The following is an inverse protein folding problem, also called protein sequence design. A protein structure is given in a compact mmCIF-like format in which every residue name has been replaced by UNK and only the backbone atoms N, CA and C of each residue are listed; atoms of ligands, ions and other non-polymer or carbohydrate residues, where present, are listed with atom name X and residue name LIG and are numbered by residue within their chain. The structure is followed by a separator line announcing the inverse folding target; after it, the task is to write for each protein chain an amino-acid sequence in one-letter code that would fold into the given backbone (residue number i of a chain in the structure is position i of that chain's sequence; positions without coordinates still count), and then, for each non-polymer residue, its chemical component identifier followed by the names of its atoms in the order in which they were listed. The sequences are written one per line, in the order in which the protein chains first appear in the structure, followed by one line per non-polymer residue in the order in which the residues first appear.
data_IF_297706908735
#
_entry.id   IF_297706908735
#
_cell.length_a   1.000
_cell.length_b   1.000
_cell.length_c   1.000
_cell.angle_alpha   90.00
_cell.angle_beta   90.00
_cell.angle_gamma   90.00
#
_symmetry.space_group_name_H-M   'P 1'
#
loop_
_entity.id
_entity.type
_entity.pdbx_description
1 polymer ?
#
# COMPACT_ATOMS: atom_id res chain seq x y z
N UNK A 1 13.72 21.14 7.44
CA UNK A 1 15.10 20.27 7.10
C UNK A 1 14.42 19.13 7.03
N UNK A 2 15.94 17.92 6.97
CA UNK A 2 14.90 16.53 7.22
C UNK A 2 15.36 16.51 8.98
N UNK A 3 13.97 15.54 9.60
CA UNK A 3 13.68 15.60 10.88
C UNK A 3 14.76 14.67 11.69
N UNK A 4 15.57 13.71 11.19
CA UNK A 4 16.43 13.01 11.86
C UNK A 4 17.54 12.62 10.77
N UNK A 5 18.45 13.53 11.37
CA UNK A 5 19.92 13.05 10.45
C UNK A 5 20.89 11.85 10.37
N UNK A 6 21.50 11.94 9.39
CA UNK A 6 21.80 10.40 9.09
C UNK A 6 22.82 10.28 10.38
N UNK A 7 23.41 10.55 11.08
CA UNK A 7 24.33 10.55 12.22
C UNK A 7 23.33 9.83 13.33
N UNK A 8 22.06 9.78 13.75
CA UNK A 8 21.02 9.77 14.72
C UNK A 8 20.26 8.28 13.83
N UNK A 9 20.85 8.06 12.29
CA UNK A 9 19.79 6.68 11.71
C UNK A 9 19.92 5.58 12.86
N UNK A 10 20.91 5.49 13.04
CA UNK A 10 20.65 3.69 13.85
C UNK A 10 20.03 3.61 14.74
N UNK A 11 19.98 4.94 15.90
CA UNK A 11 19.14 5.25 17.31
C UNK A 11 17.99 5.03 17.15
N UNK A 12 17.69 5.58 15.70
CA UNK A 12 16.70 6.23 15.55
C UNK A 12 15.59 5.32 14.48
N UNK A 13 16.48 3.92 14.19
CA UNK A 13 15.74 2.81 13.80
C UNK A 13 15.62 1.43 14.46
N UNK A 14 16.82 1.40 15.65
CA UNK A 14 16.48 0.56 16.76
C UNK A 14 15.35 1.06 17.60
N UNK A 15 15.32 2.02 17.91
CA UNK A 15 14.06 2.47 18.73
C UNK A 15 12.68 2.70 18.04
N UNK A 16 12.41 2.87 16.94
CA UNK A 16 11.06 3.28 15.90
C UNK A 16 10.62 2.23 14.96
N UNK A 17 11.43 1.69 14.38
CA UNK A 17 10.92 0.43 13.53
C UNK A 17 10.64 -1.43 14.27
N UNK A 18 9.74 -1.94 13.39
CA UNK A 18 9.88 -3.05 14.05
C UNK A 18 10.78 -3.51 13.14
N UNK A 19 11.62 -4.61 13.79
CA UNK A 19 12.75 -5.67 13.93
C UNK A 19 12.60 -6.82 12.99
N UNK A 20 13.14 -7.46 11.69
CA UNK A 20 12.68 -8.38 11.21
C UNK A 20 14.09 -9.04 10.77
N UNK A 21 14.08 -10.32 11.64
CA UNK A 21 15.21 -11.36 11.16
C UNK A 21 14.34 -12.89 9.88
N UNK A 22 15.73 -13.15 8.48
CA UNK A 22 14.74 -13.92 7.56
C UNK A 22 16.07 -14.74 7.60
N UNK A 23 16.18 -15.80 6.45
CA UNK A 23 17.24 -16.30 5.96
C UNK A 23 17.39 -15.64 4.69
N UNK A 24 16.37 -14.90 4.44
CA UNK A 24 16.70 -14.27 2.86
C UNK A 24 17.68 -13.00 2.97
N UNK A 25 19.25 -13.01 3.15
CA UNK A 25 19.85 -11.65 3.64
C UNK A 25 19.49 -10.38 2.27
N UNK A 26 18.93 -10.48 1.45
CA UNK A 26 18.50 -9.77 0.64
C UNK A 26 17.15 -8.82 0.79
N UNK A 27 16.20 -9.60 1.51
CA UNK A 27 15.09 -9.06 1.98
C UNK A 27 15.36 -8.74 3.28
N UNK A 28 15.59 -8.80 4.02
CA UNK A 28 16.58 -8.71 5.09
C UNK A 28 17.16 -6.89 5.10
N UNK A 29 18.35 -7.25 3.98
CA UNK A 29 19.14 -6.09 3.93
C UNK A 29 17.97 -4.41 3.31
N UNK A 30 16.90 -5.06 2.40
CA UNK A 30 16.00 -3.79 1.66
C UNK A 30 15.29 -3.63 2.47
N UNK A 31 14.42 -4.43 3.68
CA UNK A 31 13.63 -4.41 4.62
C UNK A 31 14.15 -3.24 5.60
N UNK A 32 15.79 -3.14 6.26
CA UNK A 32 16.46 -1.89 6.74
C UNK A 32 16.57 -0.29 5.72
N UNK A 33 16.86 -0.85 4.97
CA UNK A 33 16.98 -0.16 3.87
C UNK A 33 15.98 0.67 3.51
N UNK A 34 14.87 0.50 3.22
CA UNK A 34 13.32 1.15 3.33
C UNK A 34 13.46 1.91 4.44
N UNK A 35 13.27 1.58 5.83
CA UNK A 35 12.91 2.13 6.63
C UNK A 35 13.99 3.68 7.06
N UNK A 36 15.71 2.97 6.38
CA UNK A 36 16.42 4.24 6.31
C UNK A 36 16.12 5.15 5.48
N UNK A 37 15.20 4.53 4.27
CA UNK A 37 15.12 5.44 3.14
C UNK A 37 14.28 6.55 3.35
N UNK A 38 12.89 5.87 4.05
CA UNK A 38 11.67 6.41 4.74
C UNK A 38 12.27 7.37 6.10
N UNK A 39 12.96 7.37 6.49
CA UNK A 39 13.40 8.21 7.67
C UNK A 39 13.85 9.86 7.15
N UNK A 40 14.62 9.63 5.62
CA UNK A 40 14.94 10.95 5.45
C UNK A 40 14.09 11.47 4.72
N UNK A 41 12.90 11.50 4.55
CA UNK A 41 11.55 12.38 3.79
C UNK A 41 10.95 12.48 4.88
N UNK A 42 11.10 12.41 6.57
CA UNK A 42 10.34 13.00 7.51
C UNK A 42 10.98 14.18 7.46
N UNK A 43 10.23 15.19 7.07
CA UNK A 43 10.98 16.99 7.42
C UNK A 43 10.34 17.28 8.50
N UNK A 44 11.16 18.53 9.21
CA UNK A 44 10.53 19.38 9.80
C UNK A 44 9.92 20.42 9.38
N UNK A 45 8.94 20.87 9.82
CA UNK A 45 8.42 22.15 9.20
C UNK A 45 7.47 23.16 10.24
N UNK A 46 7.23 24.43 9.81
CA UNK A 46 6.82 25.37 10.95
C UNK A 46 4.98 24.32 12.01
N UNK A 47 4.90 23.45 10.76
CA UNK A 47 3.20 23.11 11.10
C UNK A 47 3.75 21.53 11.72
N UNK A 48 4.52 21.05 11.77
CA UNK A 48 4.92 20.06 12.43
C UNK A 48 5.29 18.79 11.80
N UNK A 49 5.40 17.88 11.43
CA UNK A 49 6.10 16.83 10.21
C UNK A 49 5.62 16.59 9.29
N UNK A 50 6.21 16.70 8.28
CA UNK A 50 5.34 16.09 6.61
C UNK A 50 6.51 14.84 6.25
N UNK A 51 6.13 14.32 5.75
CA UNK A 51 6.51 13.57 4.78
C UNK A 51 6.19 13.57 3.48
N UNK A 52 8.06 13.65 2.39
CA UNK A 52 8.05 14.06 0.75
C UNK A 52 7.99 12.91 0.24
N UNK A 53 7.76 13.04 -0.87
CA UNK A 53 7.87 11.74 -2.07
C UNK A 53 9.07 12.00 -2.77
N UNK A 54 9.64 13.22 -2.97
CA UNK A 54 10.64 13.30 -2.97
C UNK A 54 11.84 14.12 -2.40
N UNK A 55 13.04 13.96 -1.90
CA UNK A 55 14.30 14.85 -1.63
C UNK A 55 14.87 16.32 -1.90
N UNK A 56 14.67 16.44 -3.25
CA UNK A 56 14.41 17.63 -4.11
C UNK A 56 13.28 18.10 -4.53
N UNK A 57 13.07 19.36 -4.37
CA UNK A 57 12.32 20.14 -4.08
C UNK A 57 11.57 20.02 -5.81
N UNK A 58 10.08 20.24 -5.62
CA UNK A 58 9.36 20.27 -7.13
C UNK A 58 8.36 21.31 -7.51
N UNK A 59 8.60 21.63 -8.52
CA UNK A 59 7.77 22.92 -9.20
C UNK A 59 6.16 22.77 -8.92
N UNK A 60 6.12 21.26 -8.99
CA UNK A 60 4.04 21.04 -9.24
C UNK A 60 3.76 20.19 -7.62
N UNK A 61 4.76 20.20 -7.08
CA UNK A 61 4.29 20.05 -5.33
C UNK A 61 3.95 21.21 -4.55
N UNK A 62 2.78 20.81 -3.60
CA UNK A 62 2.27 21.86 -2.74
C UNK A 62 3.65 22.50 -1.50
N UNK A 63 3.36 23.14 -0.81
CA UNK A 63 4.03 23.81 0.92
C UNK A 63 4.75 22.45 0.83
N UNK A 64 6.46 22.73 1.38
CA UNK A 64 7.17 21.78 1.94
C UNK A 64 7.45 20.41 0.89
N UNK A 65 7.02 20.86 0.13
CA UNK A 65 7.37 19.52 -0.95
C UNK A 65 6.31 18.39 -0.87
N UNK A 66 5.49 19.09 -0.60
CA UNK A 66 4.17 17.69 -0.38
C UNK A 66 3.16 17.50 -2.13
N UNK A 67 3.35 15.61 -1.80
CA UNK A 67 2.87 15.20 -3.26
C UNK A 67 1.49 14.57 -2.84
N UNK A 68 0.12 14.25 -3.32
CA UNK A 68 -1.13 13.60 -2.47
C UNK A 68 -0.32 12.06 -2.86
N UNK A 69 -0.01 12.24 -3.88
CA UNK A 69 0.22 10.57 -4.66
C UNK A 69 0.25 9.48 -4.16
N UNK A 70 1.50 9.47 -2.98
CA UNK A 70 2.03 8.71 -2.41
C UNK A 70 1.52 9.01 -0.95
N UNK A 71 1.05 9.91 -0.74
CA UNK A 71 0.16 9.72 1.01
C UNK A 71 -0.49 8.92 1.46
N UNK A 72 -0.90 7.50 0.81
CA UNK A 72 -2.06 6.52 0.69
C UNK A 72 -0.66 5.61 1.70
N UNK A 73 0.55 5.33 0.70
CA UNK A 73 1.68 4.86 0.84
C UNK A 73 2.51 4.85 2.25
N UNK A 74 2.61 6.44 2.13
CA UNK A 74 3.54 7.23 3.46
C UNK A 74 2.56 6.38 4.80
N UNK A 75 1.37 6.58 4.79
CA UNK A 75 0.45 6.35 6.05
C UNK A 75 0.34 4.59 6.65
N UNK A 76 0.56 4.11 5.00
CA UNK A 76 0.75 2.53 5.70
C UNK A 76 1.64 2.27 5.78
N UNK A 77 3.45 2.96 5.50
CA UNK A 77 4.37 2.68 6.15
C UNK A 77 4.64 3.11 7.81
N UNK A 78 4.42 4.50 7.63
CA UNK A 78 4.05 5.19 8.86
C UNK A 78 3.40 4.54 10.12
N UNK A 79 2.51 3.88 9.99
CA UNK A 79 1.73 3.06 10.93
C UNK A 79 2.36 2.26 12.08
N UNK A 80 3.32 1.88 11.42
CA UNK A 80 4.46 0.71 12.12
C UNK A 80 5.64 1.26 13.32
N UNK A 81 5.73 2.80 12.97
CA UNK A 81 6.14 3.61 13.75
C UNK A 81 6.52 3.57 15.30
N UNK A 82 6.98 3.17 16.11
CA UNK A 82 6.96 3.62 17.34
C UNK A 82 6.31 4.61 17.98
N UNK A 83 7.24 5.73 17.49
CA UNK A 83 6.58 6.80 17.90
C UNK A 83 5.53 7.87 16.74
N UNK A 84 4.12 7.12 17.39
CA UNK A 84 2.74 8.16 16.68
C UNK A 84 3.16 8.80 16.26
N UNK A 85 4.16 9.83 16.98
CA UNK A 85 3.73 11.53 16.35
C UNK A 85 4.35 11.59 15.12
N UNK A 86 5.06 11.04 14.61
CA UNK A 86 5.46 11.08 12.92
C UNK A 86 3.86 10.74 12.10
N UNK A 87 3.50 9.92 12.56
CA UNK A 87 2.31 9.19 11.57
C UNK A 87 1.34 11.01 12.04
N UNK A 88 0.96 10.67 13.16
CA UNK A 88 -0.11 12.10 13.85
C UNK A 88 -0.07 13.64 12.84
N UNK A 89 1.36 14.16 13.10
CA UNK A 89 1.73 15.09 12.63
C UNK A 89 1.54 15.06 11.09
N UNK A 90 2.45 13.83 10.60
CA UNK A 90 2.31 14.22 8.52
C UNK A 90 0.86 14.37 8.48
N UNK A 91 -0.27 13.45 9.21
CA UNK A 91 -1.52 13.56 8.43
C UNK A 91 -2.08 15.38 8.84
N UNK A 92 -2.46 15.50 10.06
CA UNK A 92 -2.02 17.06 10.27
C UNK A 92 -1.72 17.87 9.67
N UNK A 93 0.01 17.60 9.05
CA UNK A 93 -0.08 18.86 8.12
C UNK A 93 -0.72 18.72 6.41
N UNK A 94 -0.97 17.50 6.18
CA UNK A 94 -2.18 17.64 4.90
C UNK A 94 -3.70 18.50 5.42
N UNK A 95 -4.14 17.99 6.92
CA UNK A 95 -5.25 18.29 6.47
C UNK A 95 -5.75 19.69 7.67
N UNK A 96 -4.44 20.13 8.29
CA UNK A 96 -5.03 21.36 8.66
C UNK A 96 -3.33 22.57 8.36
N UNK A 97 -2.40 22.02 7.97
CA UNK A 97 -1.03 22.99 7.76
C UNK A 97 -1.20 23.94 7.20
N UNK A 98 -2.01 24.31 6.45
CA UNK A 98 -2.19 25.68 5.81
C UNK A 98 -3.23 26.42 6.04
N UNK A 99 -2.23 27.17 7.28
CA UNK A 99 -3.41 27.86 8.42
C UNK A 99 -4.72 27.45 9.24
N UNK A 100 -4.86 26.29 9.51
CA UNK A 100 -6.14 25.57 10.20
C UNK A 100 -6.58 24.92 8.73
N UNK A 101 -6.11 24.92 7.44
CA UNK A 101 -7.00 24.48 6.26
C UNK A 101 -5.90 23.27 5.82
N UNK A 102 -6.71 22.17 5.40
CA UNK A 102 -6.53 21.56 3.78
C UNK A 102 -5.06 22.30 3.54
N UNK A 103 -4.23 21.22 2.69
CA UNK A 103 -2.95 21.73 1.80
C UNK A 103 -4.09 22.15 0.45
N UNK A 104 -3.49 22.92 0.19
CA UNK A 104 -4.15 23.64 -1.34
C UNK A 104 -3.97 22.28 -2.37
N UNK A 105 -3.21 21.88 -2.41
CA UNK A 105 -3.17 20.83 -3.44
C UNK A 105 -2.85 19.27 -3.09
N UNK A 106 -3.63 19.10 -1.94
CA UNK A 106 -4.51 17.90 -1.56
C UNK A 106 -5.39 16.99 -1.74
N UNK A 107 -5.76 17.67 -2.54
CA UNK A 107 -6.92 16.89 -4.23
C UNK A 107 -6.34 16.93 -5.30
N UNK A 108 -5.03 17.10 -5.73
CA UNK A 108 -4.47 17.30 -6.92
C UNK A 108 -4.40 16.16 -7.77
N UNK A 109 -3.88 14.98 -7.11
CA UNK A 109 -3.80 13.45 -7.28
C UNK A 109 -4.91 12.62 -6.46
N UNK A 110 -4.96 11.63 -7.00
CA UNK A 110 -5.89 10.60 -6.78
C UNK A 110 -5.01 9.80 -5.38
N UNK A 111 -5.84 9.67 -4.64
CA UNK A 111 -5.20 9.66 -2.95
C UNK A 111 -6.50 8.79 -2.21
N UNK A 112 -6.18 7.24 -1.36
CA UNK A 112 -6.74 6.89 -0.46
C UNK A 112 -6.66 7.15 0.64
N UNK A 113 -6.56 8.83 1.03
CA UNK A 113 -6.60 9.37 2.55
C UNK A 113 -6.98 8.82 3.76
N UNK A 114 -8.72 8.76 3.78
CA UNK A 114 -9.41 7.65 4.50
C UNK A 114 -9.30 7.05 4.48
N UNK A 115 -8.87 6.10 3.83
CA UNK A 115 -8.80 4.31 4.20
C UNK A 115 -7.44 4.26 4.84
N UNK A 116 -6.55 4.88 4.55
CA UNK A 116 -5.25 5.29 5.02
C UNK A 116 -5.04 5.37 6.85
N UNK A 117 -5.64 6.03 7.12
CA UNK A 117 -6.17 6.68 7.89
C UNK A 117 -6.96 5.34 9.43
N UNK A 118 -7.92 4.95 8.88
CA UNK A 118 -8.37 4.14 9.18
C UNK A 118 -7.85 2.84 9.33
N UNK A 119 -6.72 2.73 8.76
CA UNK A 119 -6.05 1.41 8.34
C UNK A 119 -4.89 1.54 9.70
N UNK A 120 -4.31 2.60 9.79
CA UNK A 120 -3.87 3.19 11.10
C UNK A 120 -4.01 3.13 12.28
N UNK A 121 -5.52 3.42 12.40
CA UNK A 121 -6.17 3.43 13.41
C UNK A 121 -6.28 1.92 13.86
N UNK A 122 -6.40 0.38 13.09
CA UNK A 122 -6.72 -0.75 12.76
C UNK A 122 -4.95 -1.05 13.98
N UNK A 123 -3.91 -0.09 13.67
CA UNK A 123 -2.34 -0.51 14.66
C UNK A 123 -2.47 0.04 15.96
N UNK A 124 -2.77 1.65 15.37
CA UNK A 124 -2.45 2.49 16.81
C UNK A 124 -3.54 2.15 18.25
N UNK A 125 -4.83 1.80 17.31
CA UNK A 125 -6.01 1.97 18.21
C UNK A 125 -6.03 3.41 18.81
N UNK A 126 -5.51 4.40 18.44
CA UNK A 126 -5.77 5.52 18.64
C UNK A 126 -7.08 6.26 18.42
N UNK A 127 -8.12 6.17 19.10
CA UNK A 127 -9.28 6.59 18.51
C UNK A 127 -9.89 7.90 19.03
N UNK A 128 -9.12 8.28 19.94
CA UNK A 128 -8.88 10.00 19.95
C UNK A 128 -8.97 10.73 18.21
N UNK A 129 -7.98 10.15 18.15
CA UNK A 129 -7.12 10.90 16.43
C UNK A 129 -7.89 10.81 15.67
N UNK A 130 -8.35 9.18 15.66
CA UNK A 130 -9.37 8.96 14.52
C UNK A 130 -11.01 9.71 14.88
N UNK A 131 -11.40 10.19 15.84
CA UNK A 131 -12.55 10.97 15.56
C UNK A 131 -12.28 12.50 15.53
N UNK A 132 -10.94 12.86 15.97
CA UNK A 132 -10.83 13.98 15.40
C UNK A 132 -10.77 14.47 14.00
N UNK A 133 -10.43 13.51 13.58
CA UNK A 133 -9.74 13.40 11.84
C UNK A 133 -11.12 13.22 10.94
N UNK A 134 -12.08 12.41 11.92
CA UNK A 134 -13.08 12.24 11.14
C UNK A 134 -13.94 13.13 10.10
N UNK A 135 -14.31 14.44 10.57
CA UNK A 135 -14.84 15.60 9.86
C UNK A 135 -13.90 15.88 8.68
N UNK A 136 -12.50 15.85 8.62
CA UNK A 136 -11.50 16.46 7.31
C UNK A 136 -11.74 15.04 6.56
N UNK A 137 -11.59 13.27 7.00
CA UNK A 137 -11.75 12.83 6.05
C UNK A 137 -13.19 12.88 5.22
N UNK A 138 -14.49 13.01 6.10
CA UNK A 138 -15.80 13.46 5.45
C UNK A 138 -15.51 14.10 4.49
N UNK A 139 -15.01 15.62 4.68
CA UNK A 139 -14.77 16.65 3.79
C UNK A 139 -13.80 16.49 2.52
N UNK A 140 -13.17 15.70 2.51
CA UNK A 140 -12.31 15.66 1.72
C UNK A 140 -12.80 14.88 0.94
N UNK A 141 -13.63 13.52 1.24
CA UNK A 141 -14.46 12.51 0.00
C UNK A 141 -15.51 13.49 -0.34
N UNK A 142 -16.31 14.20 0.45
CA UNK A 142 -17.25 15.28 -0.20
C UNK A 142 -16.69 16.59 -1.26
N UNK A 143 -15.11 16.40 -1.29
CA UNK A 143 -14.64 17.08 -2.42
C UNK A 143 -14.53 16.45 -3.86
N UNK A 144 -14.23 15.48 -3.82
CA UNK A 144 -13.62 14.29 -4.63
C UNK A 144 -15.38 14.16 -5.19
N UNK A 145 -16.25 14.01 -4.60
CA UNK A 145 -17.67 13.35 -5.13
C UNK A 145 -18.06 15.01 -6.08
N UNK A 146 -17.55 16.19 -5.62
CA UNK A 146 -18.00 17.62 -6.34
C UNK A 146 -17.45 17.92 -7.53
N UNK A 147 -16.53 17.00 -7.62
CA UNK A 147 -14.93 17.42 -8.49
C UNK A 147 -14.70 16.63 -9.67
N UNK A 148 -15.20 15.06 -9.41
CA UNK A 148 -14.30 14.29 -10.35
C UNK A 148 -15.64 13.18 -10.24
N UNK A 149 -16.95 13.17 -10.25
CA UNK A 149 -17.92 12.07 -9.89
C UNK A 149 -18.76 12.17 -10.93
N UNK A 150 -18.78 11.28 -12.23
CA UNK A 150 -19.43 11.43 -13.78
C UNK A 150 -20.71 11.07 -13.17
N UNK A 151 -22.03 11.53 -14.28
CA UNK A 151 -23.34 11.41 -14.24
C UNK A 151 -23.72 9.96 -14.17
N UNK A 152 -22.59 8.51 -14.18
CA UNK A 152 -23.16 7.51 -14.40
C UNK A 152 -22.63 7.08 -12.75
N UNK A 153 -22.34 8.07 -11.90
CA UNK A 153 -21.89 7.33 -10.16
C UNK A 153 -20.23 7.09 -10.51
N UNK A 154 -19.58 6.90 -11.45
CA UNK A 154 -18.08 6.12 -11.06
C UNK A 154 -17.63 7.75 -10.91
N UNK A 155 -16.16 7.61 -10.86
CA UNK A 155 -15.29 8.61 -10.63
C UNK A 155 -14.10 8.71 -11.72
N UNK A 156 -14.13 9.76 -12.69
CA UNK A 156 -12.93 10.05 -13.27
C UNK A 156 -11.45 10.93 -12.71
N UNK A 157 -10.28 10.53 -13.79
CA UNK A 157 -9.10 10.88 -13.11
C UNK A 157 -8.26 11.24 -14.56
N UNK A 158 -7.57 12.03 -14.85
CA UNK A 158 -6.85 12.12 -16.26
C UNK A 158 -5.28 11.15 -15.60
N UNK A 159 -4.73 10.47 -16.20
CA UNK A 159 -3.42 9.73 -16.24
C UNK A 159 -2.23 10.81 -15.79
N UNK A 160 -1.87 11.98 -15.88
CA UNK A 160 -1.30 12.56 -15.46
C UNK A 160 -2.09 12.90 -13.37
N UNK A 161 -3.12 13.34 -13.47
CA UNK A 161 -3.68 13.62 -12.07
C UNK A 161 -3.93 11.95 -11.16
N UNK A 162 -4.16 11.04 -11.62
CA UNK A 162 -3.56 9.42 -11.03
C UNK A 162 -2.16 9.34 -11.31
N UNK A 163 -1.57 10.53 -11.17
CA UNK A 163 0.46 10.07 -11.39
C UNK A 163 0.81 8.91 -12.46
N UNK A 164 -0.09 8.58 -12.81
CA UNK A 164 0.13 7.49 -14.22
C UNK A 164 0.60 7.93 -15.44
N UNK A 165 1.52 8.77 -15.75
CA UNK A 165 1.43 9.51 -16.97
C UNK A 165 1.94 8.58 -18.02
N UNK A 166 1.28 8.62 -19.30
CA UNK A 166 1.68 7.95 -20.62
C UNK A 166 0.93 6.51 -20.12
N UNK A 167 0.39 6.14 -19.31
CA UNK A 167 -0.63 4.71 -19.22
C UNK A 167 -1.58 4.56 -20.63
N UNK A 168 -1.39 3.39 -21.15
CA UNK A 168 -1.91 2.94 -22.49
C UNK A 168 -3.47 3.52 -22.17
N UNK A 169 -4.03 3.06 -21.22
CA UNK A 169 -5.44 3.69 -20.87
C UNK A 169 -5.91 5.10 -20.60
N UNK A 170 -5.01 6.44 -20.43
CA UNK A 170 -5.00 7.03 -20.03
C UNK A 170 -5.07 8.44 -21.10
N UNK A 171 -5.05 9.57 -20.48
CA UNK A 171 -4.65 10.61 -21.19
C UNK A 171 -4.67 12.17 -20.60
N UNK A 172 -3.62 12.81 -20.85
CA UNK A 172 -3.42 14.42 -19.93
C UNK A 172 -4.03 15.04 -19.56
N UNK A 173 -5.35 15.14 -20.49
CA UNK A 173 -6.36 16.22 -20.18
C UNK A 173 -7.92 15.21 -20.48
N UNK A 174 -7.88 14.30 -19.80
CA UNK A 174 -9.24 13.41 -20.32
C UNK A 174 -9.83 12.41 -19.03
N UNK A 175 -11.55 12.64 -18.97
CA UNK A 175 -11.86 12.73 -17.61
C UNK A 175 -12.47 10.90 -17.83
N UNK A 176 -11.71 10.16 -17.87
CA UNK A 176 -11.97 8.78 -17.67
C UNK A 176 -12.39 8.20 -16.55
N UNK A 177 -13.04 7.47 -16.49
CA UNK A 177 -13.59 6.33 -15.34
C UNK A 177 -12.55 5.75 -15.36
N UNK A 178 -11.56 5.92 -14.28
CA UNK A 178 -10.52 4.34 -13.88
C UNK A 178 -10.58 3.78 -12.98
N UNK A 179 -10.16 2.54 -13.16
CA UNK A 179 -10.35 1.88 -11.80
C UNK A 179 -9.64 2.16 -10.19
N UNK A 180 -8.66 2.99 -10.29
CA UNK A 180 -8.07 3.71 -9.07
C UNK A 180 -9.12 4.48 -8.32
N UNK A 181 -8.98 5.75 -9.05
CA UNK A 181 -9.95 6.62 -8.24
C UNK A 181 -11.34 6.13 -7.92
N UNK A 182 -12.01 5.01 -8.92
CA UNK A 182 -13.47 4.96 -7.98
C UNK A 182 -13.42 3.63 -7.28
N UNK A 183 -11.96 2.81 -7.22
CA UNK A 183 -11.66 2.10 -6.03
C UNK A 183 -11.40 2.76 -4.94
N UNK A 184 -10.16 3.69 -5.04
CA UNK A 184 -9.86 4.78 -3.96
C UNK A 184 -11.48 5.18 -2.93
N UNK A 185 -11.94 5.96 -3.80
CA UNK A 185 -13.51 6.32 -3.67
C UNK A 185 -14.18 4.98 -2.75
N UNK A 186 -14.25 4.29 -3.01
CA UNK A 186 -14.81 2.73 -2.33
C UNK A 186 -14.10 2.96 -1.08
N UNK A 187 -12.87 2.43 -0.77
CA UNK A 187 -12.03 2.43 -0.04
C UNK A 187 -12.58 3.47 0.91
N UNK A 188 -12.09 4.73 0.83
CA UNK A 188 -12.66 5.86 1.53
C UNK A 188 -13.85 5.71 2.23
N UNK A 189 -15.08 5.25 1.30
CA UNK A 189 -16.14 5.30 1.78
C UNK A 189 -16.93 4.59 2.67
N UNK A 190 -15.83 3.62 2.79
CA UNK A 190 -15.63 2.23 3.80
C UNK A 190 -15.14 2.12 5.22
N UNK A 191 -14.21 2.86 4.90
CA UNK A 191 -13.03 3.39 5.94
C UNK A 191 -14.50 4.51 6.90
N UNK A 192 -14.45 5.47 5.95
CA UNK A 192 -15.20 6.46 6.84
C UNK A 192 -16.91 5.74 7.46
N UNK A 193 -17.39 5.05 7.00
CA UNK A 193 -18.34 4.41 7.33
C UNK A 193 -17.78 3.72 8.52
N UNK A 194 -16.73 2.94 8.44
CA UNK A 194 -16.53 2.42 10.03
C UNK A 194 -15.98 3.24 11.04
N UNK A 195 -15.08 4.61 10.64
CA UNK A 195 -14.91 5.15 11.58
C UNK A 195 -16.11 5.72 12.22
N UNK A 196 -17.49 6.15 10.91
CA UNK A 196 -18.58 6.55 12.06
C UNK A 196 -19.00 5.70 12.78
N UNK A 197 -19.01 4.78 12.54
CA UNK A 197 -19.78 3.58 13.53
C UNK A 197 -18.60 3.73 14.90
N UNK A 198 -17.77 3.40 14.98
CA UNK A 198 -16.76 3.44 15.84
C UNK A 198 -17.15 4.71 16.37
N UNK A 199 -17.29 5.90 16.15
CA UNK A 199 -17.35 7.36 17.11
C UNK A 199 -18.83 7.17 17.31
N UNK A 200 -19.53 6.28 16.81
CA UNK A 200 -21.26 6.21 17.23
C UNK A 200 -21.76 7.63 16.14
N UNK A 201 -21.22 7.68 15.02
CA UNK A 201 -21.73 9.11 14.11
C UNK A 201 -22.54 8.27 13.11
N UNK A 202 -23.87 9.17 13.05
CA UNK A 202 -25.37 8.75 12.28
C UNK A 202 -24.76 8.38 10.78
N UNK A 203 -23.64 9.26 10.21
CA UNK A 203 -23.38 9.18 8.53
C UNK A 203 -22.96 7.69 8.38
N UNK A 204 -22.81 6.67 9.26
CA UNK A 204 -22.15 5.48 8.91
C UNK A 204 -22.46 4.53 7.90
N UNK A 205 -24.04 4.80 8.21
CA UNK A 205 -25.32 4.29 6.74
C UNK A 205 -24.69 4.99 5.58
N UNK A 206 -24.84 6.06 5.76
CA UNK A 206 -24.57 7.18 4.15
C UNK A 206 -23.40 6.41 3.44
N UNK A 207 -22.11 6.77 4.24
CA UNK A 207 -21.20 6.17 3.39
C UNK A 207 -20.82 4.93 3.10
N UNK A 208 -21.50 3.85 4.22
CA UNK A 208 -21.69 2.28 3.79
C UNK A 208 -22.73 2.33 2.11
N UNK A 209 -23.76 3.17 2.25
CA UNK A 209 -24.17 2.95 0.70
C UNK A 209 -23.57 3.50 -0.03
N UNK A 210 -22.70 4.49 -0.21
CA UNK A 210 -21.85 5.27 -1.23
C UNK A 210 -20.83 3.82 -1.72
N UNK A 211 -20.26 3.46 -0.58
CA UNK A 211 -19.45 2.25 -0.90
C UNK A 211 -19.71 1.31 -2.23
N UNK A 212 -21.41 0.55 -1.14
CA UNK A 212 -22.35 -0.60 -1.71
C UNK A 212 -22.82 0.51 -3.24
N UNK A 213 -22.74 1.37 -3.75
CA UNK A 213 -23.43 1.91 -5.03
C UNK A 213 -22.28 1.85 -6.07
N UNK A 214 -20.89 1.93 -4.89
CA UNK A 214 -19.22 2.66 -6.11
C UNK A 214 -19.17 0.85 -6.02
N UNK A 215 -19.06 -0.03 -5.51
CA UNK A 215 -18.61 -1.38 -5.84
C UNK A 215 -19.52 -2.14 -6.73
N UNK A 216 -21.03 -2.13 -7.06
CA UNK A 216 -22.17 -2.15 -7.97
C UNK A 216 -21.55 -1.84 -9.60
N UNK A 217 -21.01 -0.10 -9.30
CA UNK A 217 -20.61 0.68 -10.63
C UNK A 217 -19.57 -0.10 -11.47
N UNK A 218 -18.33 -0.29 -10.46
CA UNK A 218 -16.99 -0.93 -10.66
C UNK A 218 -17.23 -1.79 -11.56
N UNK A 219 -17.91 -2.83 -10.84
CA UNK A 219 -17.91 -4.36 -11.70
C UNK A 219 -18.96 -4.11 -12.78
N UNK A 220 -20.11 -3.68 -12.94
CA UNK A 220 -20.74 -3.47 -13.53
C UNK A 220 -20.27 -2.82 -15.04
N UNK A 221 -19.47 -1.72 -14.93
CA UNK A 221 -18.89 -0.55 -16.11
C UNK A 221 -17.17 -0.75 -16.07
N UNK A 222 -16.31 -1.43 -15.18
CA UNK A 222 -15.00 -1.33 -15.33
C UNK A 222 -14.45 -2.92 -15.76
N UNK A 223 -15.35 -3.90 -15.16
CA UNK A 223 -15.35 -5.14 -16.02
C UNK A 223 -15.12 -5.51 -17.37
N UNK A 224 -13.97 -6.06 -17.89
CA UNK A 224 -13.85 -6.50 -19.28
C UNK A 224 -14.32 -7.78 -19.77
N UNK A 225 -15.38 -8.26 -19.63
CA UNK A 225 -15.52 -9.91 -20.24
C UNK A 225 -15.22 -10.43 -20.88
N UNK A 226 -14.51 -10.07 -22.54
CA UNK A 226 -13.79 -10.40 -22.82
C UNK A 226 -12.52 -10.57 -22.63
N UNK A 227 -11.93 -9.66 -22.00
CA UNK A 227 -10.11 -9.66 -21.34
C UNK A 227 -10.47 -9.92 -19.51
N UNK A 228 -11.67 -10.64 -19.11
CA UNK A 228 -11.46 -10.78 -17.71
C UNK A 228 -10.85 -9.53 -16.99
N UNK A 229 -10.61 -8.60 -16.61
CA UNK A 229 -10.15 -7.68 -16.17
C UNK A 229 -10.78 -6.47 -16.33
N UNK A 230 -10.33 -5.43 -14.98
CA UNK A 230 -11.23 -4.26 -15.10
C UNK A 230 -10.02 -3.27 -15.60
N UNK A 231 -10.73 -2.48 -16.48
CA UNK A 231 -9.98 -1.50 -17.36
C UNK A 231 -10.59 0.08 -17.18
N UNK A 232 -10.02 0.75 -17.75
CA UNK A 232 -10.54 2.31 -17.84
C UNK A 232 -11.85 2.10 -18.58
N UNK A 233 -12.50 3.21 -18.23
CA UNK A 233 -13.75 3.25 -19.20
C UNK A 233 -13.32 4.47 -20.09
N UNK A 234 -13.68 4.32 -21.30
CA UNK A 234 -13.53 5.62 -22.08
C UNK A 234 -14.64 6.33 -23.01
N UNK A 235 -15.06 7.09 -22.04
CA UNK A 235 -16.86 7.36 -22.47
C UNK A 235 -17.74 6.24 -22.42
N UNK A 236 -17.88 5.67 -23.41
CA UNK A 236 -19.02 4.56 -23.33
C UNK A 236 -18.22 2.97 -24.04
N UNK A 237 -17.27 3.00 -23.98
CA UNK A 237 -16.28 1.93 -23.88
C UNK A 237 -15.52 1.75 -23.71
N UNK A 238 -14.95 0.55 -23.16
CA UNK A 238 -13.66 -0.10 -22.09
C UNK A 238 -12.16 -0.10 -22.78
N UNK A 239 -11.10 0.12 -22.38
CA UNK A 239 -9.80 1.00 -22.95
C UNK A 239 -9.69 -0.59 -23.63
N UNK A 240 -10.20 -1.55 -23.79
CA UNK A 240 -9.08 -2.99 -24.14
C UNK A 240 -8.06 -2.83 -23.86
N UNK A 241 -7.18 -2.60 -22.85
CA UNK A 241 -5.79 -3.33 -22.05
C UNK A 241 -5.76 -3.34 -20.72
N UNK A 242 -5.40 -4.00 -20.55
CA UNK A 242 -4.62 -4.34 -19.28
C UNK A 242 -3.93 -3.71 -18.47
N UNK A 243 -4.25 -3.12 -17.45
CA UNK A 243 -2.90 -2.24 -16.70
C UNK A 243 -2.93 -2.56 -15.29
N UNK A 244 -2.01 -2.63 -14.57
CA UNK A 244 -1.63 -2.89 -13.12
C UNK A 244 -2.87 -2.61 -12.20
N UNK A 245 -3.48 -1.33 -12.78
CA UNK A 245 -4.63 -0.29 -12.19
C UNK A 245 -5.65 -1.33 -12.07
N UNK A 246 -5.97 -1.72 -13.02
CA UNK A 246 -6.91 -2.84 -12.79
C UNK A 246 -6.75 -4.02 -11.74
N UNK A 247 -5.90 -3.87 -11.01
CA UNK A 247 -5.69 -5.12 -9.38
C UNK A 247 -6.38 -4.16 -8.62
N UNK A 248 -6.23 -3.09 -8.45
CA UNK A 248 -6.65 -2.00 -7.76
C UNK A 248 -7.95 -2.12 -6.86
N UNK A 249 -8.88 -2.91 -7.39
CA UNK A 249 -10.10 -2.83 -6.69
C UNK A 249 -10.18 -4.28 -5.54
N UNK A 250 -9.23 -5.18 -5.87
CA UNK A 250 -8.51 -5.98 -4.77
C UNK A 250 -7.99 -5.14 -3.67
N UNK A 251 -7.24 -4.20 -3.67
CA UNK A 251 -6.38 -3.31 -2.68
C UNK A 251 -7.70 -3.35 -1.64
N UNK A 252 -8.69 -3.03 -1.90
CA UNK A 252 -9.94 -2.26 -0.98
C UNK A 252 -11.07 -3.66 -0.41
N UNK A 253 -10.87 -4.96 -1.16
CA UNK A 253 -11.82 -5.79 -1.09
C UNK A 253 -12.79 -5.31 -2.24
N UNK A 254 -12.88 -4.89 -2.63
CA UNK A 254 -14.29 -4.44 -3.48
C UNK A 254 -14.81 -5.44 -3.95
N UNK A 255 -13.95 -6.42 -4.97
CA UNK A 255 -15.03 -7.02 -5.72
C UNK A 255 -15.58 -8.47 -4.99
N UNK A 256 -16.81 -8.85 -5.73
CA UNK A 256 -17.40 -10.12 -5.41
C UNK A 256 -16.64 -11.03 -5.38
N UNK A 257 -16.81 -12.08 -3.77
CA UNK A 257 -15.78 -12.73 -3.87
C UNK A 257 -15.97 -13.78 -5.23
N UNK A 258 -15.07 -14.26 -5.71
CA UNK A 258 -15.56 -16.15 -6.88
C UNK A 258 -15.60 -15.30 -8.04
N UNK A 259 -16.02 -14.03 -8.30
CA UNK A 259 -16.91 -13.76 -9.44
C UNK A 259 -15.67 -13.14 -10.85
N UNK A 260 -14.52 -12.62 -10.14
CA UNK A 260 -13.65 -12.05 -11.12
C UNK A 260 -11.87 -12.96 -10.98
N UNK A 261 -11.75 -13.75 -10.49
CA UNK A 261 -11.03 -14.18 -10.00
C UNK A 261 -9.99 -15.04 -11.16
N UNK A 262 -10.50 -14.58 -12.03
CA UNK A 262 -9.45 -15.08 -13.50
C UNK A 262 -8.34 -13.97 -14.12
N UNK A 263 -8.75 -12.73 -13.61
CA UNK A 263 -7.81 -11.62 -13.50
C UNK A 263 -6.88 -11.93 -13.24
N UNK A 264 -6.32 -12.77 -11.69
CA UNK A 264 -5.46 -13.16 -11.21
C UNK A 264 -4.11 -13.89 -12.24
N UNK A 265 -4.79 -14.56 -13.16
CA UNK A 265 -3.68 -15.23 -14.49
C UNK A 265 -2.67 -14.56 -15.03
N UNK A 266 -3.11 -13.08 -15.18
CA UNK A 266 -1.99 -12.26 -15.88
C UNK A 266 -0.93 -12.33 -15.61
N UNK A 267 -0.90 -12.06 -13.78
CA UNK A 267 0.02 -11.93 -12.86
C UNK A 267 1.17 -12.69 -12.85
N UNK A 268 0.97 -14.11 -13.55
CA UNK A 268 1.91 -14.95 -13.81
C UNK A 268 2.67 -15.27 -15.13
N UNK A 269 1.57 -14.57 -16.58
CA UNK A 269 1.53 -15.27 -17.59
C UNK A 269 2.75 -13.89 -18.19
N UNK A 270 4.11 -14.59 -18.63
CA UNK A 270 4.63 -13.26 -19.53
C UNK A 270 4.34 -12.92 -20.58
N UNK A 271 3.10 -12.71 -21.08
CA UNK A 271 2.60 -11.99 -21.73
C UNK A 271 1.66 -11.10 -21.48
N UNK A 272 1.37 -11.43 -20.24
CA UNK A 272 0.67 -10.55 -19.20
C UNK A 272 1.37 -9.70 -18.54
N UNK A 273 1.69 -9.57 -16.97
CA UNK A 273 2.60 -8.62 -16.33
C UNK A 273 3.83 -8.82 -15.84
N UNK A 274 3.87 -10.64 -16.09
CA UNK A 274 4.80 -11.17 -15.51
C UNK A 274 6.36 -11.32 -16.64
N UNK A 275 7.67 -10.15 -15.61
CA UNK A 275 8.65 -10.11 -16.30
C UNK A 275 9.60 -10.37 -16.13
N UNK A 276 11.20 -10.34 -16.03
CA UNK A 276 12.38 -10.79 -15.43
C UNK A 276 12.56 -10.10 -14.00
N UNK A 277 12.08 -9.03 -13.97
CA UNK A 277 13.02 -7.80 -12.65
C UNK A 277 11.41 -7.70 -11.88
N UNK A 278 9.87 -7.94 -12.29
CA UNK A 278 9.06 -8.06 -11.89
C UNK A 278 7.29 -7.85 -12.84
N UNK A 279 6.54 -7.09 -12.33
CA UNK A 279 5.07 -7.14 -12.60
C UNK A 279 5.56 -5.58 -13.35
N UNK A 280 4.91 -5.51 -14.63
CA UNK A 280 4.43 -4.35 -15.81
C UNK A 280 3.60 -3.62 -15.51
N UNK A 281 3.63 -2.82 -15.27
CA UNK A 281 2.32 -1.69 -15.17
C UNK A 281 1.63 -1.76 -16.54
N UNK A 282 1.80 -2.50 -17.57
CA UNK A 282 0.88 -2.50 -18.76
C UNK A 282 1.07 -3.93 -19.19
N UNK A 283 -0.13 -5.07 -20.30
CA UNK A 283 0.39 -6.31 -20.37
C UNK A 283 1.34 -6.45 -21.16
N UNK A 284 2.05 -7.48 -21.56
CA UNK A 284 3.45 -7.19 -22.52
C UNK A 284 2.81 -7.35 -23.78
N UNK A 285 1.51 -7.91 -24.05
CA UNK A 285 1.35 -8.68 -25.41
C UNK A 285 0.63 -7.10 -26.16
N UNK A 286 -0.02 -5.92 -25.31
CA UNK A 286 -0.21 -5.47 -26.04
C UNK A 286 0.66 -4.39 -26.70
N UNK A 287 0.12 -3.99 -28.06
CA UNK A 287 0.87 -3.38 -29.11
C UNK A 287 1.54 -2.17 -28.89
N UNK A 288 0.92 -1.17 -28.11
CA UNK A 288 1.51 0.15 -27.17
C UNK A 288 2.31 -0.43 -25.84
N UNK A 289 2.81 -1.53 -26.01
CA UNK A 289 3.42 -1.59 -24.72
C UNK A 289 4.95 -1.08 -24.52
N UNK A 290 5.47 -0.27 -24.36
CA UNK A 290 6.65 0.57 -24.32
C UNK A 290 6.60 1.30 -25.78
N UNK A 291 5.46 1.69 -26.59
CA UNK A 291 5.69 2.01 -27.46
C UNK A 291 6.42 3.82 -27.45
N UNK A 292 5.65 4.08 -26.38
CA UNK A 292 6.17 5.91 -26.18
C UNK A 292 6.91 5.93 -25.45
N UNK A 293 7.96 6.42 -25.86
CA UNK A 293 9.25 7.08 -24.86
C UNK A 293 9.24 8.30 -24.99
N UNK A 294 8.28 8.86 -23.98
CA UNK A 294 8.04 10.60 -23.74
C UNK A 294 8.87 10.53 -22.48
N UNK A 295 10.35 10.39 -22.11
CA UNK A 295 11.13 10.55 -20.96
C UNK A 295 10.88 10.99 -19.85
N UNK A 296 10.00 11.37 -19.52
CA UNK A 296 9.38 11.82 -17.94
C UNK A 296 8.54 10.41 -17.52
N UNK A 297 7.76 10.18 -17.58
CA UNK A 297 6.98 9.08 -16.39
C UNK A 297 6.31 7.79 -17.42
N UNK A 298 6.77 7.30 -17.47
CA UNK A 298 6.20 6.09 -18.81
C UNK A 298 5.50 4.84 -18.11
N UNK A 299 3.78 5.27 -17.84
CA UNK A 299 3.11 3.63 -16.98
C UNK A 299 2.62 3.17 -18.32
N UNK A 300 3.33 3.02 -19.51
CA UNK A 300 2.86 2.19 -20.68
C UNK A 300 3.75 0.55 -20.20
N UNK A 301 4.68 0.69 -19.24
CA UNK A 301 5.14 -1.08 -19.52
C UNK A 301 6.21 -0.99 -18.23
N UNK A 302 7.44 -0.15 -17.75
CA UNK A 302 8.08 -0.30 -16.96
C UNK A 302 7.36 -0.50 -15.52
N UNK A 303 8.71 -1.22 -15.12
CA UNK A 303 7.87 -1.79 -13.90
C UNK A 303 8.06 -0.35 -12.80
N UNK A 304 7.05 0.26 -11.58
CA UNK A 304 6.62 1.43 -10.88
C UNK A 304 7.13 0.25 -9.48
N UNK A 305 7.71 0.52 -8.59
CA UNK A 305 6.93 0.67 -6.82
C UNK A 305 6.13 0.69 -6.83
N UNK A 306 5.51 2.20 -7.00
CA UNK A 306 3.92 2.25 -6.72
C UNK A 306 3.28 1.24 -7.13
N UNK A 307 3.14 0.36 -8.35
CA UNK A 307 2.20 -0.05 -9.08
C UNK A 307 2.59 -2.01 -8.29
N UNK A 308 3.58 -1.65 -8.15
CA UNK A 308 3.93 -3.33 -7.41
C UNK A 308 3.38 -3.51 -6.19
N UNK A 309 3.65 -2.19 -5.51
CA UNK A 309 3.21 -2.48 -3.86
C UNK A 309 1.85 -2.10 -4.01
N UNK A 310 1.00 -2.00 -4.54
CA UNK A 310 -0.70 -1.58 -4.80
C UNK A 310 -0.88 -3.10 -5.07
N UNK A 311 -0.31 -3.64 -6.16
CA UNK A 311 -0.64 -5.03 -6.85
C UNK A 311 -0.50 -5.92 -5.94
N UNK A 312 1.27 -6.19 -5.10
CA UNK A 312 0.96 -7.34 -3.67
C UNK A 312 0.22 -6.95 -3.05
N UNK A 313 -0.48 -6.06 -2.33
CA UNK A 313 -1.25 -5.92 -1.13
C UNK A 313 -2.48 -5.97 -1.89
N UNK A 314 -2.98 -5.85 -2.56
CA UNK A 314 -4.14 -6.44 -3.54
C UNK A 314 -4.39 -8.02 -3.39
N UNK A 315 -3.30 -8.79 -4.08
CA UNK A 315 -2.96 -10.09 -4.05
C UNK A 315 -2.78 -10.94 -2.82
N UNK A 316 -2.10 -10.09 -2.13
CA UNK A 316 -2.59 -10.28 -0.25
C UNK A 316 -3.61 -10.67 0.23
N UNK A 317 -4.41 -9.23 -0.09
CA UNK A 317 -6.07 -9.07 0.37
C UNK A 317 -6.75 -10.31 0.13
N UNK A 318 -6.34 -10.45 -1.61
CA UNK A 318 -7.38 -11.90 -2.32
C UNK A 318 -7.18 -13.12 -1.79
N UNK A 319 -5.96 -13.69 -1.34
CA UNK A 319 -5.28 -14.92 -1.06
C UNK A 319 -5.75 -14.49 0.91
N UNK A 320 -5.41 -13.57 1.68
CA UNK A 320 -6.19 -14.03 2.76
C UNK A 320 -7.66 -14.51 3.01
N UNK A 321 -9.10 -13.45 1.91
CA UNK A 321 -9.93 -13.66 1.99
C UNK A 321 -10.30 -15.19 1.15
N UNK A 322 -9.54 -15.61 -0.03
CA UNK A 322 -10.19 -16.13 -0.98
C UNK A 322 -8.98 -17.95 -1.16
N UNK A 323 -7.77 -17.68 0.06
CA UNK A 323 -7.16 -18.62 0.07
C UNK A 323 -6.52 -18.90 -1.16
N UNK A 324 -5.33 -19.96 -1.09
CA UNK A 324 -4.64 -20.84 -2.61
C UNK A 324 -5.71 -21.42 -3.37
N UNK A 325 -5.60 -21.06 -4.66
CA UNK A 325 -6.62 -21.75 -5.61
C UNK A 325 -6.06 -21.54 -7.18
N UNK A 326 -6.94 -22.11 -8.06
CA UNK A 326 -6.35 -22.24 -9.90
C UNK A 326 -5.59 -20.97 -10.07
N UNK A 327 -6.50 -19.86 -9.81
CA UNK A 327 -5.63 -18.61 -10.28
C UNK A 327 -4.44 -18.68 -9.68
N UNK A 328 -4.33 -17.94 -8.72
CA UNK A 328 -3.13 -17.31 -8.21
C UNK A 328 -3.20 -18.36 -6.27
N UNK A 329 -1.63 -18.29 -5.91
CA UNK A 329 -1.65 -18.79 -4.73
C UNK A 329 -0.09 -18.20 -3.82
N UNK A 330 -0.05 -18.27 -2.67
CA UNK A 330 1.34 -17.79 -1.82
C UNK A 330 2.42 -17.75 -2.57
N UNK A 331 3.00 -18.90 -3.54
CA UNK A 331 4.33 -19.34 -3.72
C UNK A 331 4.02 -18.35 -5.28
N UNK A 332 3.25 -17.44 -5.90
CA UNK A 332 3.08 -16.89 -6.66
C UNK A 332 3.35 -15.42 -6.20
N UNK A 333 2.78 -15.17 -5.02
CA UNK A 333 2.71 -13.72 -3.96
C UNK A 333 3.93 -13.72 -3.95
N UNK A 334 4.56 -15.21 -2.77
CA UNK A 334 5.91 -14.29 -2.87
C UNK A 334 7.23 -14.97 -3.59
N UNK A 335 7.09 -15.32 -4.65
CA UNK A 335 8.18 -15.01 -5.70
C UNK A 335 8.11 -13.73 -6.31
N UNK A 336 6.50 -12.62 -6.73
CA UNK A 336 6.64 -11.36 -6.84
C UNK A 336 7.32 -10.71 -5.96
N UNK A 337 7.31 -10.83 -4.00
CA UNK A 337 7.70 -10.26 -3.46
C UNK A 337 9.49 -10.60 -3.07
N UNK A 338 9.78 -12.20 -3.69
CA UNK A 338 11.62 -11.95 -4.30
C UNK A 338 11.71 -11.20 -5.11
N UNK A 339 11.32 -11.02 -6.65
CA UNK A 339 11.43 -9.98 -7.62
C UNK A 339 11.57 -8.64 -7.20
N UNK A 340 10.54 -7.97 -6.38
CA UNK A 340 10.62 -6.90 -5.72
C UNK A 340 11.30 -6.32 -4.90
N UNK A 341 12.10 -7.47 -4.38
CA UNK A 341 12.92 -7.05 -3.26
C UNK A 341 14.93 -7.09 -3.91
N UNK A 342 14.64 -7.82 -5.14
CA UNK A 342 15.94 -7.87 -5.77
C UNK A 342 15.91 -6.64 -7.25
N UNK A 343 14.86 -5.97 -7.68
CA UNK A 343 14.90 -4.50 -7.92
C UNK A 343 15.19 -3.37 -7.29
N UNK A 344 15.09 -3.57 -5.78
CA UNK A 344 15.84 -2.52 -5.39
C UNK A 344 17.22 -2.54 -5.32
N UNK A 345 17.79 -2.75 -5.94
CA UNK A 345 19.71 -3.07 -6.09
C UNK A 345 20.29 -1.91 -7.66
N UNK A 346 20.92 -1.10 -7.18
CA UNK A 346 21.44 -0.65 -8.96
C UNK A 346 22.93 -0.11 -8.19
N UNK A 347 23.06 -0.84 -9.32
CA UNK A 347 25.23 -0.53 -9.80
C UNK A 347 25.41 -1.60 -8.28
N UNK A 348 24.90 -2.50 -8.10
CA UNK A 348 25.23 -3.54 -6.70
C UNK A 348 25.25 -3.10 -5.83
N UNK A 349 24.22 -2.02 -5.11
CA UNK A 349 24.23 -1.72 -4.16
C UNK A 349 22.36 -1.52 -3.56
N UNK A 350 21.62 -1.14 -2.76
CA UNK A 350 20.60 -0.88 -2.45
C UNK A 350 20.02 0.31 -2.61
N UNK A 351 18.61 0.54 -3.76
CA UNK A 351 18.05 1.64 -4.39
C UNK A 351 16.66 1.46 -4.49
N UNK A 352 16.29 2.57 -4.21
CA UNK A 352 15.02 2.64 -4.77
C UNK A 352 14.96 4.09 -5.52
N UNK A 353 14.17 3.67 -6.45
CA UNK A 353 13.76 5.14 -7.47
C UNK A 353 12.60 4.98 -8.08
N UNK A 354 12.25 5.57 -9.17
CA UNK A 354 10.87 5.87 -9.74
C UNK A 354 10.07 4.47 -10.35
N UNK A 355 11.01 3.77 -11.55
CA UNK A 355 10.82 3.34 -11.91
C UNK A 355 11.69 2.15 -12.98
N UNK A 356 11.48 1.22 -13.05
CA UNK A 356 12.87 0.14 -13.99
C UNK A 356 12.38 -0.52 -15.07
N UNK A 357 13.03 -0.69 -15.65
CA UNK A 357 13.54 -1.26 -17.18
C UNK A 357 12.47 -2.67 -16.81
N UNK A 358 11.55 -3.47 -17.27
CA UNK A 358 11.16 -4.80 -17.12
C UNK A 358 12.33 -5.96 -17.25
N UNK A 359 13.11 -5.89 -18.28
CA UNK A 359 13.85 -7.19 -18.68
C UNK A 359 14.94 -7.05 -17.67
N UNK A 360 15.81 -5.50 -17.86
CA UNK A 360 17.01 -5.52 -17.14
C UNK A 360 17.28 -5.17 -16.09
N UNK A 361 16.13 -4.87 -14.91
CA UNK A 361 16.51 -4.25 -13.68
C UNK A 361 17.15 -3.00 -13.73
N UNK A 362 17.10 -2.19 -14.84
CA UNK A 362 18.26 -0.82 -14.96
C UNK A 362 16.95 0.26 -14.24
N UNK A 363 17.44 0.96 -13.36
CA UNK A 363 16.47 2.16 -13.05
C UNK A 363 16.75 3.53 -13.96
N UNK A 364 15.31 3.56 -14.83
CA UNK A 364 15.25 4.41 -15.93
C UNK A 364 15.86 5.61 -15.99
N UNK A 365 15.93 6.13 -14.64
CA UNK A 365 16.17 7.40 -13.91
C UNK A 365 16.90 7.53 -12.80
N UNK A 366 17.90 6.39 -12.67
CA UNK A 366 18.34 5.85 -11.63
C UNK A 366 19.81 6.94 -11.46
N UNK A 367 20.22 7.40 -12.56
CA UNK A 367 21.67 8.47 -12.58
C UNK A 367 21.10 9.58 -12.30
N UNK A 368 19.96 10.39 -11.67
CA UNK A 368 19.04 11.53 -11.73
C UNK A 368 18.81 11.76 -10.24
N UNK A 369 19.83 12.68 -9.39
CA UNK A 369 19.40 12.55 -7.91
C UNK A 369 18.11 13.09 -7.15
N UNK A 370 16.79 13.22 -8.52
CA UNK A 370 15.74 13.60 -7.98
C UNK A 370 15.37 12.12 -8.22
N UNK A 371 15.21 11.21 -8.79
CA UNK A 371 14.85 9.21 -8.56
C UNK A 371 15.23 9.20 -7.36
N UNK A 372 16.60 9.39 -6.93
CA UNK A 372 17.02 8.77 -5.85
C UNK A 372 16.77 8.87 -4.55
N UNK A 373 16.19 7.38 -3.55
CA UNK A 373 15.24 7.54 -2.43
C UNK A 373 13.98 7.60 -2.75
N UNK A 374 13.43 6.92 -3.94
CA UNK A 374 12.01 7.80 -4.39
C UNK A 374 10.96 7.25 -3.19
N UNK A 375 10.44 8.15 -2.66
CA UNK A 375 9.20 7.88 -1.74
C UNK A 375 7.57 7.49 -2.13
N UNK A 376 7.41 6.30 -2.77
CA UNK A 376 5.95 6.30 -3.48
C UNK A 376 5.35 5.18 -3.38
N UNK A 377 5.49 4.37 -2.88
CA UNK A 377 5.48 2.69 -2.52
C UNK A 377 6.06 1.88 -1.02
N UNK A 378 5.00 1.17 -1.11
CA UNK A 378 5.25 0.31 0.42
C UNK A 378 6.01 -0.93 -0.09
N UNK A 379 6.94 -1.57 0.63
CA UNK A 379 7.81 -2.58 1.21
C UNK A 379 7.47 -3.28 2.44
N UNK A 380 7.80 -2.37 3.75
CA UNK A 380 7.59 -2.76 4.80
C UNK A 380 6.72 -2.93 5.13
N UNK A 381 5.52 -2.70 4.68
CA UNK A 381 4.34 -3.33 5.39
C UNK A 381 3.76 -4.27 4.60
N UNK A 382 4.01 -4.80 3.41
CA UNK A 382 4.07 -5.90 2.79
C UNK A 382 4.97 -7.21 3.81
N UNK A 383 5.91 -6.55 4.56
CA UNK A 383 6.49 -7.80 4.80
C UNK A 383 5.76 -8.03 5.90
N UNK A 384 5.19 -7.07 6.86
CA UNK A 384 4.57 -6.83 7.89
C UNK A 384 3.43 -8.17 7.93
N UNK A 385 2.55 -7.10 7.01
CA UNK A 385 1.21 -8.05 6.66
C UNK A 385 0.91 -8.99 5.59
N UNK A 386 1.67 -8.75 4.47
CA UNK A 386 1.69 -10.24 3.64
C UNK A 386 2.79 -11.54 4.07
N UNK A 387 3.82 -11.32 4.25
CA UNK A 387 4.79 -12.11 4.53
C UNK A 387 4.99 -13.03 6.02
N UNK A 388 4.95 -11.98 7.20
CA UNK A 388 4.45 -12.47 8.19
C UNK A 388 2.69 -12.79 8.65
N UNK A 389 2.56 -11.51 8.00
CA UNK A 389 0.93 -11.97 7.78
C UNK A 389 0.27 -11.14 9.32
N UNK A 390 0.50 -10.37 9.64
CA UNK A 390 0.03 -9.64 10.71
C UNK A 390 -1.10 -8.94 9.56
N UNK A 391 -2.87 -9.37 10.63
CA UNK A 391 -3.95 -8.56 9.81
C UNK A 391 -4.41 -7.82 10.89
N UNK A 392 -3.94 -6.38 10.87
CA UNK A 392 -4.65 -5.37 11.82
C UNK A 392 -6.08 -5.51 11.87
N UNK A 393 -6.55 -5.43 12.77
CA UNK A 393 -8.44 -5.53 13.10
C UNK A 393 -8.90 -4.70 14.06
N UNK A 394 -9.76 -4.46 13.98
CA UNK A 394 -10.68 -3.38 14.91
C UNK A 394 -11.15 -4.32 16.40
N UNK A 395 -10.68 -3.99 17.46
CA UNK A 395 -10.82 -4.76 18.95
C UNK A 395 -9.58 -5.57 18.90
N UNK A 396 -10.03 -6.27 19.97
CA UNK A 396 -8.85 -7.57 20.85
C UNK A 396 -8.23 -8.54 19.78
N UNK A 397 -8.87 -8.85 19.02
CA UNK A 397 -8.88 -10.46 18.48
C UNK A 397 -8.05 -9.77 16.94
N UNK A 398 -6.69 -10.69 16.45
CA UNK A 398 -6.46 -10.01 15.38
C UNK A 398 -6.17 -11.26 14.66
N UNK A 399 -5.64 -11.85 13.52
CA UNK A 399 -4.74 -12.45 12.74
C UNK A 399 -3.72 -12.54 12.24
N UNK A 400 -2.81 -13.34 12.51
CA UNK A 400 -1.66 -13.89 11.76
C UNK A 400 -2.25 -15.23 10.60
N UNK A 401 -1.62 -14.60 9.49
CA UNK A 401 -1.86 -15.38 8.39
C UNK A 401 -0.67 -15.06 7.11
N UNK A 402 0.82 -15.97 7.62
CA UNK A 402 1.45 -15.54 6.46
C UNK A 402 1.52 -16.25 5.42
N UNK A 403 1.74 -15.76 4.57
CA UNK A 403 1.76 -15.68 2.48
C UNK A 403 3.17 -16.32 2.37
N UNK A 404 4.25 -16.68 3.56
CA UNK A 404 5.21 -17.74 3.20
C UNK A 404 4.75 -18.62 2.70
N UNK A 405 5.18 -19.06 1.77
CA UNK A 405 4.83 -21.06 0.98
C UNK A 405 5.20 -22.10 2.22
N UNK A 406 4.90 -23.00 2.17
CA UNK A 406 5.49 -24.17 2.86
C UNK A 406 6.77 -24.67 2.54
N UNK A 407 7.76 -24.93 3.68
CA UNK A 407 9.16 -25.65 3.32
C UNK A 407 9.91 -24.13 2.68
N UNK A 408 9.46 -22.88 2.42
CA UNK A 408 10.77 -21.71 1.80
C UNK A 408 11.56 -21.41 3.23
N UNK A 409 11.05 -21.65 4.18
CA UNK A 409 12.13 -20.83 5.18
C UNK A 409 11.78 -21.66 6.74
N UNK A 410 13.08 -21.80 7.08
CA UNK A 410 13.15 -22.63 8.51
C UNK A 410 12.37 -21.34 9.59
N UNK A 411 12.77 -20.48 9.27
CA UNK A 411 12.39 -19.24 10.61
C UNK A 411 12.03 -17.88 9.56
N UNK A 412 11.46 -16.99 10.78
CA UNK A 412 11.75 -15.82 10.86
C UNK A 412 11.33 -15.02 12.06
N UNK A 413 11.31 -13.57 12.25
CA UNK A 413 11.10 -13.17 13.14
C UNK A 413 10.27 -11.57 13.01
N UNK A 414 9.36 -11.41 13.63
CA UNK A 414 8.98 -9.78 13.70
C UNK A 414 8.75 -9.16 15.14
N UNK A 415 9.71 -8.80 15.40
CA UNK A 415 9.72 -7.82 16.65
C UNK A 415 9.43 -6.27 16.96
N UNK A 416 9.14 -5.93 18.19
CA UNK A 416 9.00 -4.40 18.01
C UNK A 416 7.95 -3.93 17.72
N UNK A 417 7.23 -4.73 17.27
CA UNK A 417 5.98 -4.17 16.82
C UNK A 417 4.82 -3.36 17.64
N UNK A 418 4.73 -2.17 17.67
CA UNK A 418 3.97 -1.45 18.46
C UNK A 418 2.81 -1.62 18.13
N UNK A 419 1.40 -2.91 18.68
CA UNK A 419 0.17 -3.07 18.03
C UNK A 419 -0.64 -2.25 19.68
N UNK A 420 -1.55 -2.22 18.99
CA UNK A 420 -2.61 -1.60 20.26
C UNK A 420 -1.96 -0.72 21.42
N UNK A 421 -1.14 -0.11 21.29
CA UNK A 421 -0.18 0.52 22.14
C UNK A 421 0.82 -0.82 23.10
N UNK A 422 0.67 -1.86 22.74
CA UNK A 422 1.64 -3.34 23.23
C UNK A 422 2.86 -3.44 22.29
N UNK A 423 3.39 -4.14 22.97
CA UNK A 423 5.11 -4.66 22.11
C UNK A 423 4.72 -6.12 21.63
N UNK A 424 4.15 -6.07 19.97
CA UNK A 424 3.77 -7.66 19.92
C UNK A 424 5.14 -8.21 19.36
N UNK A 425 5.43 -9.46 19.39
CA UNK A 425 6.51 -10.23 19.13
C UNK A 425 5.79 -11.14 17.91
N UNK A 426 5.99 -11.55 16.57
CA UNK A 426 5.91 -12.94 15.74
C UNK A 426 7.25 -13.85 15.68
N UNK A 427 7.01 -14.90 15.74
CA UNK A 427 7.73 -15.72 15.35
C UNK A 427 7.84 -17.25 14.96
N UNK A 428 8.78 -17.25 13.55
CA UNK A 428 8.26 -18.80 13.05
C UNK A 428 9.83 -19.22 13.49
N UNK A 429 9.71 -20.88 14.04
CA UNK A 429 10.97 -21.51 14.18
C UNK A 429 10.45 -22.58 13.86
N UNK A 430 10.59 -23.49 12.86
CA UNK A 430 10.56 -25.04 12.16
C UNK A 430 11.19 -25.86 12.61
N UNK A 431 12.74 -25.68 13.25
CA UNK A 431 13.65 -26.60 13.73
C UNK A 431 13.55 -26.33 15.46
N UNK A 432 12.70 -25.45 16.07
CA UNK A 432 12.97 -24.82 17.33
C UNK A 432 14.42 -24.61 17.87
N UNK A 433 15.51 -24.49 17.72
CA UNK A 433 16.68 -23.94 17.48
C UNK A 433 17.10 -22.58 17.49
N UNK A 434 16.89 -21.73 16.42
CA UNK A 434 17.11 -20.32 16.17
C UNK A 434 16.84 -19.34 17.09
N UNK A 435 15.41 -19.35 17.76
CA UNK A 435 15.07 -18.37 18.66
C UNK A 435 14.94 -19.27 19.64
N UNK A 436 15.03 -20.43 20.31
CA UNK A 436 14.97 -21.72 22.10
C UNK A 436 13.76 -21.51 22.60
N UNK A 437 12.90 -21.24 21.73
CA UNK A 437 11.18 -20.86 21.90
C UNK A 437 10.11 -22.55 21.94
N UNK A 438 11.23 -23.47 20.92
CA UNK A 438 10.42 -24.32 20.42
C UNK A 438 10.04 -24.90 19.10
N UNK A 439 9.49 -25.55 18.57
CA UNK A 439 9.06 -25.45 17.13
C UNK A 439 7.47 -24.71 17.30
N UNK A 440 7.64 -24.09 16.37
CA UNK A 440 6.27 -23.31 15.63
C UNK A 440 6.66 -21.98 15.79
N UNK A 441 4.81 -21.40 15.59
CA UNK A 441 4.61 -20.18 14.91
C UNK A 441 4.37 -19.86 16.44
N UNK A 442 4.79 -18.29 16.84
CA UNK A 442 4.36 -17.73 18.30
C UNK A 442 4.36 -16.56 18.29
N UNK A 443 3.32 -16.23 19.12
CA UNK A 443 2.92 -14.69 19.15
C UNK A 443 3.20 -13.77 20.39
N UNK A 444 3.43 -13.23 20.96
CA UNK A 444 3.41 -12.98 22.23
C UNK A 444 2.88 -11.20 22.18
N UNK A 445 2.47 -10.62 23.52
CA UNK A 445 2.39 -9.24 23.41
C UNK A 445 2.77 -9.18 24.99
N UNK A 446 3.86 -8.17 24.71
CA UNK A 446 4.38 -7.92 26.42
C UNK A 446 5.34 -8.84 26.93
N UNK A 447 5.48 -9.71 26.09
CA UNK A 447 6.73 -11.22 25.95
C UNK A 447 5.51 -12.26 26.50
N UNK A 448 4.68 -12.07 27.04
CA UNK A 448 3.31 -13.02 27.34
C UNK A 448 2.78 -13.66 26.04
N UNK A 449 2.84 -14.91 26.22
CA UNK A 449 2.83 -15.91 24.99
C UNK A 449 1.24 -15.98 25.05
N UNK A 450 0.71 -15.42 23.54
CA UNK A 450 -0.74 -14.91 22.93
C UNK A 450 -1.39 -16.18 22.15
N UNK A 451 -0.61 -17.04 21.54
CA UNK A 451 -0.76 -17.72 20.42
C UNK A 451 0.40 -18.64 19.92
N UNK A 452 -0.33 -19.96 19.36
CA UNK A 452 0.89 -20.90 19.08
C UNK A 452 0.06 -21.84 18.38
N UNK A 453 0.97 -21.80 17.30
CA UNK A 453 0.78 -22.86 16.59
C UNK A 453 1.93 -23.71 16.10
N UNK A 454 1.96 -25.52 16.02
CA UNK A 454 2.65 -26.46 15.84
C UNK A 454 3.69 -26.34 14.54
N UNK A 455 2.57 -25.76 13.03
CA UNK A 455 3.16 -25.61 11.72
C UNK A 455 2.90 -24.12 11.78
N UNK A 456 3.39 -23.83 10.18
CA UNK A 456 3.21 -22.24 9.47
C UNK A 456 1.96 -21.83 8.87
N UNK A 457 0.97 -21.02 9.19
CA UNK A 457 -0.40 -21.08 8.62
C UNK A 457 -1.14 -19.91 9.58
N UNK A 458 -2.39 -19.96 9.23
CA UNK A 458 -3.26 -18.82 9.86
C UNK A 458 -3.51 -19.01 11.58
N UNK A 459 -3.42 -18.09 12.28
CA UNK A 459 -4.05 -18.15 13.23
C UNK A 459 -4.30 -17.12 14.14
N UNK A 460 -5.51 -17.17 15.05
CA UNK A 460 -5.92 -16.27 15.87
C UNK A 460 -5.32 -16.05 16.97
N UNK A 461 -5.70 -14.71 17.38
CA UNK A 461 -4.91 -14.03 18.69
C UNK A 461 -5.69 -13.15 19.29
N UNK A 462 -6.01 -13.39 20.55
CA UNK A 462 -6.79 -12.38 21.14
C UNK A 462 -6.26 -11.64 22.39
N UNK A 463 -5.92 -9.99 22.34
CA UNK A 463 -5.12 -9.75 23.53
C UNK A 463 -6.23 -9.43 24.47
N UNK A 464 -5.19 -9.67 25.79
CA UNK A 464 -6.35 -9.90 27.09
C UNK A 464 -5.83 -8.44 28.00
N UNK A 465 -6.60 -7.81 28.66
CA UNK A 465 -6.19 -6.71 29.39
C UNK A 465 -6.61 -7.54 30.67
N UNK A 466 -5.50 -7.94 31.41
CA UNK A 466 -5.36 -7.59 32.68
C UNK A 466 -6.44 -6.98 33.75
N UNK A 467 -7.43 -7.15 34.21
CA UNK A 467 -8.34 -6.14 34.86
C UNK A 467 -7.60 -5.47 36.04
N UNK A 468 -7.18 -4.66 35.88
CA UNK A 468 -6.29 -4.10 37.11
C UNK A 468 -7.41 -3.39 37.84
#
# INVERSE_FOLDING_TARGET
AQAIPNDQSADWLETNIPLFDCPDRNMEEIYYYRWWTLRKHIKNTPVGYAMTEFLVPRSYADKYNLISSALGHHIHECRWLRDTCYLRQIVYTWYRGNDGKPMERMDRYSSWTPYAIYNSWLVTDDSAFLADLLPDMKREYSRWEKTHRLPNGLYWQSDVQDAMEESISGGRKKQYARPTISSYMYGNAMAISHACRHAEDADSLLYKNKADTLKYLVEKYLWNESDAFFETRREDTLANVREAIGYTPWYFNLPTQGKFDSAWLQISDPKGFSAPFGLTTAERRHPQFRAVFKASCEWNGPIWPFATSQTLTALANYLNTNGNNEFVNDSIWFGQLKLYTLSHYFHGRPYIGEYLDEVTGYWLKGEQERSRYYNHSTFNDLIITGLVGLRPCAGNTFEINPLLPDDTWDYFCLDNVLYHGRNLTIAWDKKGDRYRQGKGLFVWIDGKLIGYRPTLGPLSCTITFDKQ
#
